data_IF_249637826134
#
_entry.id   IF_249637826134
#
_cell.length_a   1.000
_cell.length_b   1.000
_cell.length_c   1.000
_cell.angle_alpha   90.00
_cell.angle_beta   90.00
_cell.angle_gamma   90.00
#
_symmetry.space_group_name_H-M   'P 1'
#
loop_
_entity.id
_entity.type
_entity.pdbx_description
1 polymer ?
#
# COMPACT_ATOMS: atom_id res chain seq x y z
N UNK A 1 11.83 -7.02 -10.09
CA UNK A 1 10.72 -7.19 -9.11
C UNK A 1 11.53 -6.47 -7.68
N UNK A 2 10.92 -5.42 -7.73
CA UNK A 2 11.26 -4.63 -6.38
C UNK A 2 10.67 -4.94 -5.51
N UNK A 3 11.38 -5.33 -3.94
CA UNK A 3 11.12 -6.02 -2.55
C UNK A 3 10.04 -4.88 -2.00
N UNK A 4 8.79 -4.97 -1.98
CA UNK A 4 8.28 -4.50 -1.53
C UNK A 4 8.14 -4.79 0.02
N UNK A 5 9.18 -3.41 1.12
CA UNK A 5 9.26 -3.60 2.20
C UNK A 5 7.60 -3.35 3.06
N UNK A 6 6.70 -4.45 3.28
CA UNK A 6 5.90 -3.64 4.11
C UNK A 6 5.81 -3.63 5.97
N UNK A 7 6.00 -1.82 6.37
CA UNK A 7 6.48 -1.27 7.44
C UNK A 7 4.31 -1.51 8.25
N UNK A 8 4.62 -2.30 9.48
CA UNK A 8 3.75 -2.16 10.26
C UNK A 8 2.85 -0.84 10.39
N UNK A 9 1.35 -0.31 10.35
CA UNK A 9 0.93 0.74 10.35
C UNK A 9 1.21 1.34 11.68
N UNK A 10 1.39 0.56 12.65
CA UNK A 10 1.67 1.10 14.21
C UNK A 10 2.75 1.87 14.57
N UNK A 11 3.93 1.25 13.26
CA UNK A 11 5.24 1.87 13.59
C UNK A 11 4.86 3.75 12.72
N UNK A 12 4.05 3.65 11.73
CA UNK A 12 3.86 4.85 10.91
C UNK A 12 3.76 5.57 11.70
N UNK A 13 2.40 5.33 12.72
CA UNK A 13 1.50 6.08 13.09
C UNK A 13 2.61 6.74 14.66
N UNK A 14 3.33 6.10 14.75
CA UNK A 14 4.51 6.08 16.30
C UNK A 14 5.62 7.21 15.32
N UNK A 15 5.71 7.11 14.12
CA UNK A 15 7.41 7.20 13.48
C UNK A 15 7.58 8.75 13.55
N UNK A 16 6.25 9.78 13.85
CA UNK A 16 6.90 11.13 13.71
C UNK A 16 7.34 11.64 15.35
N UNK A 17 6.87 10.86 16.36
CA UNK A 17 6.91 11.25 17.61
C UNK A 17 8.38 10.54 17.93
N UNK A 18 8.62 9.27 17.82
CA UNK A 18 9.76 8.57 17.69
C UNK A 18 10.87 8.98 17.30
N UNK A 19 11.12 9.78 15.89
CA UNK A 19 11.91 10.41 15.05
C UNK A 19 12.07 12.08 15.76
N UNK A 20 11.22 12.61 16.61
CA UNK A 20 11.21 13.72 17.14
C UNK A 20 12.06 13.61 18.48
N UNK A 21 11.48 12.42 18.91
CA UNK A 21 12.32 12.11 20.61
C UNK A 21 13.69 12.07 20.63
N UNK A 22 14.45 11.37 19.09
CA UNK A 22 15.36 10.96 18.81
C UNK A 22 16.15 11.87 18.10
N UNK A 23 15.66 13.29 17.69
CA UNK A 23 16.36 14.13 16.90
C UNK A 23 16.84 15.23 18.08
N UNK A 24 16.06 15.51 19.55
CA UNK A 24 16.10 15.68 20.55
C UNK A 24 17.32 15.54 21.16
N UNK A 25 17.14 13.71 21.66
CA UNK A 25 18.21 13.20 22.29
C UNK A 25 19.90 13.51 21.69
N UNK A 26 19.30 13.25 20.10
CA UNK A 26 20.73 13.77 19.30
C UNK A 26 21.52 15.10 19.69
N UNK A 27 20.19 16.02 19.51
CA UNK A 27 20.68 17.37 19.69
C UNK A 27 21.34 17.79 21.00
N UNK A 28 20.99 16.95 22.12
CA UNK A 28 21.24 17.42 23.36
C UNK A 28 22.93 16.84 23.36
N UNK A 29 23.18 15.53 22.96
CA UNK A 29 24.41 15.01 23.04
C UNK A 29 25.59 16.17 21.70
N UNK A 30 25.01 16.67 21.18
CA UNK A 30 25.60 17.87 20.28
C UNK A 30 25.91 18.81 21.16
N UNK A 31 25.15 19.91 21.66
CA UNK A 31 25.21 20.21 22.81
C UNK A 31 25.98 20.02 24.06
N UNK A 32 26.15 19.15 24.47
CA UNK A 32 27.34 18.59 25.32
C UNK A 32 28.98 18.91 24.87
N UNK A 33 28.35 18.23 23.52
CA UNK A 33 30.15 18.12 22.87
C UNK A 33 30.67 19.38 22.32
N UNK A 34 29.65 20.69 22.09
CA UNK A 34 29.74 21.65 21.33
C UNK A 34 30.05 23.00 22.60
N UNK A 35 29.88 22.70 24.00
CA UNK A 35 29.76 23.50 25.01
C UNK A 35 28.73 24.62 24.33
N UNK A 36 27.66 24.01 24.10
CA UNK A 36 26.52 24.97 24.38
C UNK A 36 25.32 24.56 25.02
N UNK A 37 24.63 25.67 25.47
CA UNK A 37 23.05 25.23 26.26
C UNK A 37 22.32 24.33 25.03
N UNK A 38 21.93 23.19 25.47
CA UNK A 38 21.17 22.39 24.83
C UNK A 38 19.61 23.06 24.24
N UNK A 39 18.92 24.03 25.32
CA UNK A 39 17.97 24.81 25.24
C UNK A 39 18.36 25.70 23.56
N UNK A 40 19.36 26.51 23.64
CA UNK A 40 19.32 27.15 22.93
C UNK A 40 19.52 26.07 21.33
N UNK A 41 20.42 25.78 21.23
CA UNK A 41 20.54 24.71 19.60
C UNK A 41 19.49 24.22 19.50
N UNK A 42 18.68 23.43 20.53
CA UNK A 42 17.41 22.99 20.09
C UNK A 42 16.37 24.35 19.19
N UNK A 43 16.28 25.38 19.77
CA UNK A 43 15.26 25.88 19.01
C UNK A 43 15.54 26.95 17.91
N UNK A 44 16.85 26.71 17.81
CA UNK A 44 17.88 27.03 16.14
C UNK A 44 17.58 25.67 15.55
N UNK A 45 17.77 24.88 16.06
CA UNK A 45 17.63 23.20 14.74
C UNK A 45 16.35 22.98 14.85
N UNK A 46 15.22 22.88 15.90
CA UNK A 46 14.37 22.33 15.58
C UNK A 46 13.31 23.41 16.02
N UNK A 47 12.90 24.74 15.49
CA UNK A 47 11.87 25.29 15.84
C UNK A 47 10.39 24.70 16.08
N UNK A 48 9.70 25.51 16.84
CA UNK A 48 8.38 24.84 16.60
C UNK A 48 7.59 25.52 15.74
N UNK A 49 8.24 26.13 15.00
CA UNK A 49 7.52 26.83 13.78
C UNK A 49 7.50 26.08 12.28
N UNK A 50 8.69 25.13 12.33
CA UNK A 50 8.58 24.00 11.26
C UNK A 50 7.58 23.09 11.70
N UNK A 51 6.86 23.38 10.58
CA UNK A 51 5.69 21.62 10.57
C UNK A 51 6.44 20.91 9.48
N UNK A 52 6.59 19.64 9.71
CA UNK A 52 7.55 18.94 8.95
C UNK A 52 6.47 17.68 9.15
N UNK A 53 5.71 18.26 7.86
CA UNK A 53 3.87 17.21 7.19
C UNK A 53 4.99 16.03 6.86
N UNK A 54 4.59 14.78 7.51
CA UNK A 54 4.84 13.56 7.13
C UNK A 54 3.64 13.20 6.55
N UNK A 55 3.49 13.15 4.95
CA UNK A 55 2.12 12.46 4.59
C UNK A 55 2.50 11.15 4.26
N UNK A 56 2.10 10.19 4.85
CA UNK A 56 1.87 8.49 5.15
C UNK A 56 0.24 8.66 4.20
N UNK A 57 0.69 8.16 2.94
CA UNK A 57 0.19 7.54 1.79
C UNK A 57 -0.26 6.07 1.94
N UNK A 58 -1.41 5.82 2.82
CA UNK A 58 -1.99 4.16 3.11
C UNK A 58 -2.38 3.83 1.80
N UNK A 59 -1.40 2.99 1.31
CA UNK A 59 -1.72 2.54 -0.59
C UNK A 59 -3.17 1.83 -0.10
N UNK A 60 -3.73 0.90 1.13
CA UNK A 60 -4.49 0.06 1.06
C UNK A 60 -5.83 0.65 1.27
N UNK A 61 -5.86 2.13 1.49
CA UNK A 61 -7.11 3.05 1.47
C UNK A 61 -7.56 3.49 -0.57
N UNK A 62 -8.41 2.45 -0.57
CA UNK A 62 -8.92 2.63 -2.25
C UNK A 62 -8.69 4.24 -2.79
N UNK A 63 -8.97 5.59 -1.97
CA UNK A 63 -8.84 6.98 -2.16
C UNK A 63 -7.23 7.07 -2.90
N UNK A 64 -6.49 6.41 -1.92
CA UNK A 64 -5.24 6.33 -2.22
C UNK A 64 -4.52 6.13 -3.33
N UNK A 65 -4.87 5.15 -4.15
CA UNK A 65 -4.50 3.94 -5.35
C UNK A 65 -4.96 4.98 -6.39
N UNK A 66 -4.12 4.34 -7.22
CA UNK A 66 -3.96 4.87 -8.52
C UNK A 66 -5.17 4.50 -9.31
N UNK A 67 -5.72 5.19 -9.87
CA UNK A 67 -7.11 4.78 -10.86
C UNK A 67 -7.25 4.45 -12.18
N UNK A 68 -5.77 4.23 -12.55
CA UNK A 68 -5.53 3.21 -13.45
C UNK A 68 -6.02 2.06 -13.62
N UNK A 69 -6.14 1.55 -14.76
CA UNK A 69 -6.57 0.23 -15.19
C UNK A 69 -5.22 -0.70 -15.35
N UNK A 70 -4.71 -2.00 -15.17
CA UNK A 70 -3.85 -2.54 -14.99
C UNK A 70 -4.52 -3.31 -16.02
N UNK A 71 -3.72 -4.23 -17.38
CA UNK A 71 -4.20 -5.48 -17.43
C UNK A 71 -2.82 -6.53 -17.36
N UNK A 72 -3.06 -7.90 -16.11
CA UNK A 72 -2.92 -8.74 -16.39
C UNK A 72 -3.21 -9.90 -16.81
N UNK A 73 -3.33 -10.38 -18.15
CA UNK A 73 -3.59 -11.41 -18.97
C UNK A 73 -5.28 -10.98 -19.42
N UNK A 74 -5.74 -11.77 -18.80
CA UNK A 74 -7.52 -12.04 -18.12
C UNK A 74 -7.97 -11.13 -17.40
N UNK A 75 -7.19 -10.33 -16.65
CA UNK A 75 -7.33 -9.90 -15.27
C UNK A 75 -7.24 -8.49 -15.71
N UNK A 76 -8.19 -7.36 -15.28
CA UNK A 76 -7.70 -5.65 -14.94
C UNK A 76 -7.93 -5.63 -14.05
N UNK A 77 -7.29 -5.14 -13.18
CA UNK A 77 -6.81 -4.85 -11.81
C UNK A 77 -6.90 -3.03 -11.69
N UNK A 78 -6.90 -2.27 -10.93
CA UNK A 78 -6.60 -1.05 -10.52
C UNK A 78 -5.32 -0.89 -10.19
N UNK A 79 -4.37 -0.07 -10.55
CA UNK A 79 -2.71 0.38 -9.83
C UNK A 79 -2.67 0.58 -8.73
N UNK A 80 -2.09 -0.54 -7.97
CA UNK A 80 -1.70 -0.29 -6.78
C UNK A 80 -0.92 0.63 -6.20
N UNK A 81 -0.04 1.49 -7.18
CA UNK A 81 1.15 2.54 -6.88
C UNK A 81 0.18 3.46 -6.67
N UNK A 82 0.63 4.16 -5.44
CA UNK A 82 0.53 5.05 -4.82
C UNK A 82 -0.01 6.43 -6.09
N UNK A 83 -1.17 7.32 -5.44
CA UNK A 83 -1.17 8.80 -6.14
C UNK A 83 -0.30 9.62 -6.48
N UNK A 84 0.12 9.95 -7.19
CA UNK A 84 0.85 11.26 -7.54
C UNK A 84 0.20 12.80 -6.47
N UNK A 85 0.76 13.25 -5.76
CA UNK A 85 0.50 14.40 -5.13
C UNK A 85 -1.00 15.51 -6.68
N UNK A 86 -2.19 15.63 -6.10
CA UNK A 86 -2.61 16.76 -6.55
C UNK A 86 -3.49 16.00 -7.52
N UNK A 87 -3.53 14.33 -8.05
CA UNK A 87 -3.66 13.37 -9.39
C UNK A 87 -4.27 12.82 -8.97
N UNK A 88 -5.48 11.92 -9.45
CA UNK A 88 -5.47 10.45 -8.93
C UNK A 88 -5.38 10.03 -9.53
N UNK A 89 -4.04 9.81 -10.21
CA UNK A 89 -3.01 8.83 -10.83
C UNK A 89 -1.60 8.76 -10.31
N UNK A 90 -1.08 7.43 -10.32
CA UNK A 90 0.46 7.85 -9.83
C UNK A 90 1.16 8.29 -10.84
N UNK A 91 3.10 8.39 -10.07
CA UNK A 91 4.09 9.33 -11.30
C UNK A 91 3.64 8.72 -12.37
N UNK A 92 3.87 7.64 -12.84
CA UNK A 92 3.98 6.97 -14.23
C UNK A 92 2.11 7.19 -14.87
N UNK A 93 1.22 6.49 -14.06
CA UNK A 93 -0.23 6.82 -14.96
C UNK A 93 -0.27 7.95 -15.09
N UNK A 94 -0.11 9.26 -14.54
CA UNK A 94 -0.68 10.59 -14.95
C UNK A 94 0.13 11.28 -16.23
N UNK A 95 1.19 10.12 -16.44
CA UNK A 95 1.65 11.06 -18.09
C UNK A 95 1.56 10.11 -19.14
N UNK A 96 1.28 8.13 -18.84
CA UNK A 96 0.63 7.54 -19.64
C UNK A 96 -0.75 7.01 -19.56
N UNK A 97 -1.40 7.74 -20.36
CA UNK A 97 -3.00 7.48 -20.02
C UNK A 97 -3.44 6.52 -20.54
N UNK A 98 -3.79 5.29 -19.58
CA UNK A 98 -3.68 4.14 -19.60
C UNK A 98 -5.61 3.94 -20.47
N UNK A 99 -5.59 3.81 -21.63
CA UNK A 99 -7.33 3.68 -22.25
C UNK A 99 -7.63 2.01 -21.91
N UNK A 100 -9.21 2.30 -20.65
CA UNK A 100 -10.00 1.26 -20.43
C UNK A 100 -10.61 1.15 -22.14
N UNK A 101 -10.41 -0.22 -22.28
CA UNK A 101 -10.85 -0.52 -23.62
C UNK A 101 -12.65 -0.67 -23.83
N UNK A 102 -13.10 0.83 -24.46
CA UNK A 102 -14.13 1.20 -25.03
C UNK A 102 -15.05 -0.25 -25.13
N UNK A 103 -16.12 -0.59 -24.35
CA UNK A 103 -16.79 -1.66 -25.16
C UNK A 103 -16.90 -3.03 -23.86
N UNK A 104 -15.61 -2.82 -23.03
CA UNK A 104 -15.33 -4.32 -21.96
C UNK A 104 -16.38 -4.03 -20.85
N UNK A 105 -17.21 -5.21 -20.22
CA UNK A 105 -17.98 -5.00 -19.28
C UNK A 105 -17.05 -6.01 -18.51
N UNK A 106 -15.89 -5.18 -17.78
CA UNK A 106 -15.10 -5.98 -17.21
C UNK A 106 -15.80 -6.67 -15.83
N UNK A 107 -16.12 -8.37 -15.56
CA UNK A 107 -16.58 -9.20 -14.39
C UNK A 107 -15.53 -8.34 -13.11
N UNK A 108 -16.23 -7.97 -12.63
CA UNK A 108 -15.42 -7.90 -10.72
C UNK A 108 -15.57 -8.80 -10.11
N UNK A 109 -14.15 -9.43 -9.90
CA UNK A 109 -13.69 -9.95 -8.78
C UNK A 109 -13.37 -9.55 -7.50
N UNK A 110 -13.85 -9.97 -6.42
CA UNK A 110 -13.70 -9.57 -5.02
C UNK A 110 -12.31 -10.61 -4.59
N UNK A 111 -11.15 -10.11 -3.77
CA UNK A 111 -10.20 -10.88 -3.20
C UNK A 111 -10.58 -11.52 -1.90
N UNK A 112 -9.96 -12.55 -1.99
CA UNK A 112 -10.21 -13.54 -0.96
C UNK A 112 -9.25 -12.63 -0.23
N UNK A 113 -9.35 -13.48 1.46
CA UNK A 113 -8.45 -12.94 2.63
C UNK A 113 -7.17 -14.40 2.14
N UNK A 114 -6.45 -14.11 2.42
CA UNK A 114 -5.25 -14.20 1.81
C UNK A 114 -4.86 -15.73 2.90
N UNK A 115 -4.60 -16.67 2.85
CA UNK A 115 -4.43 -17.81 3.50
C UNK A 115 -2.30 -18.11 3.25
N UNK A 116 -2.10 -18.24 4.44
CA UNK A 116 -0.70 -18.61 4.49
C UNK A 116 -0.22 -19.40 3.40
N UNK A 117 -1.04 -21.16 3.38
CA UNK A 117 -1.36 -22.27 2.43
C UNK A 117 -1.51 -21.88 1.07
N UNK A 118 -1.84 -20.88 0.69
CA UNK A 118 -2.61 -20.87 -0.88
C UNK A 118 -2.04 -19.64 -1.44
N UNK A 119 -1.96 -19.29 -2.80
CA UNK A 119 -1.62 -18.29 -3.68
C UNK A 119 -2.87 -17.32 -2.88
N UNK A 120 -2.59 -15.67 -3.70
CA UNK A 120 -3.95 -14.94 -3.77
C UNK A 120 -5.00 -15.95 -4.55
N UNK A 121 -5.88 -15.51 -3.99
CA UNK A 121 -7.15 -15.97 -4.90
C UNK A 121 -8.50 -14.77 -4.81
N UNK A 122 -9.30 -14.98 -6.08
CA UNK A 122 -10.49 -14.46 -6.33
C UNK A 122 -11.65 -14.91 -6.54
N UNK A 123 -12.68 -14.29 -6.07
CA UNK A 123 -14.45 -14.73 -5.93
C UNK A 123 -15.30 -14.54 -6.85
N UNK A 124 -15.73 -14.69 -7.87
CA UNK A 124 -16.75 -13.90 -8.39
C UNK A 124 -18.35 -15.04 -8.38
N UNK A 125 -19.03 -14.31 -7.97
CA UNK A 125 -20.48 -15.46 -7.28
C UNK A 125 -19.27 -16.61 -6.34
N UNK A 126 -19.57 -17.73 -6.62
CA UNK A 126 -19.15 -19.12 -5.85
C UNK A 126 -17.89 -19.62 -6.78
N UNK A 127 -17.25 -19.01 -7.73
CA UNK A 127 -15.87 -19.40 -8.78
C UNK A 127 -14.78 -18.57 -8.09
N UNK A 128 -13.32 -19.78 -7.84
CA UNK A 128 -12.40 -18.99 -6.90
C UNK A 128 -11.40 -19.20 -8.77
N UNK A 129 -10.80 -18.03 -8.75
CA UNK A 129 -9.90 -18.25 -10.09
C UNK A 129 -8.18 -18.34 -9.14
N UNK A 130 -7.39 -17.99 -9.40
CA UNK A 130 -5.72 -17.33 -9.39
C UNK A 130 -5.61 -16.23 -9.90
N UNK A 131 -4.30 -15.63 -9.34
CA UNK A 131 -3.26 -14.90 -9.93
C UNK A 131 -3.17 -14.84 -11.67
N UNK A 132 -3.44 -15.81 -12.39
CA UNK A 132 -3.34 -15.70 -13.76
C UNK A 132 -4.32 -16.05 -14.54
N UNK A 133 -6.08 -15.92 -13.20
CA UNK A 133 -7.10 -15.71 -14.06
C UNK A 133 -7.84 -17.27 -14.43
N UNK A 134 -7.00 -18.71 -13.82
CA UNK A 134 -7.32 -19.70 -13.52
C UNK A 134 -8.63 -20.19 -12.80
N UNK A 135 -9.36 -20.88 -13.32
CA UNK A 135 -10.47 -21.22 -12.46
C UNK A 135 -9.94 -22.85 -11.59
N UNK A 136 -9.73 -21.55 -10.21
CA UNK A 136 -9.48 -23.06 -9.02
C UNK A 136 -9.98 -23.80 -7.97
N UNK A 137 -11.37 -23.34 -8.03
CA UNK A 137 -11.96 -23.78 -7.10
C UNK A 137 -13.42 -23.43 -6.70
N UNK A 138 -14.42 -23.59 -5.98
CA UNK A 138 -15.54 -23.14 -5.70
C UNK A 138 -16.06 -22.52 -3.76
N UNK A 139 -16.68 -21.80 -3.76
CA UNK A 139 -16.68 -21.54 -2.43
C UNK A 139 -18.00 -21.39 -1.94
N UNK A 140 -18.23 -21.87 -1.24
CA UNK A 140 -19.87 -22.21 -0.44
C UNK A 140 -20.22 -20.71 0.35
N UNK A 141 -20.37 -19.91 0.09
CA UNK A 141 -21.01 -19.12 1.36
C UNK A 141 -21.23 -18.76 2.53
N UNK A 142 -22.46 -19.55 2.09
CA UNK A 142 -23.64 -20.55 3.55
C UNK A 142 -22.62 -21.39 4.45
N UNK A 143 -21.67 -22.18 3.66
CA UNK A 143 -21.04 -22.74 4.31
C UNK A 143 -19.36 -22.54 5.11
N UNK A 144 -19.22 -21.53 4.71
CA UNK A 144 -17.58 -21.19 4.74
C UNK A 144 -16.99 -22.53 4.09
N UNK A 145 -17.10 -23.08 3.42
CA UNK A 145 -15.95 -24.02 2.62
C UNK A 145 -16.27 -23.59 1.41
N UNK A 146 -14.61 -24.02 1.48
CA UNK A 146 -13.44 -23.67 -0.23
C UNK A 146 -13.15 -25.22 -0.42
N UNK A 147 -13.63 -25.56 -1.55
CA UNK A 147 -13.14 -26.28 -2.58
C UNK A 147 -12.85 -26.42 -3.59
N UNK A 148 -11.16 -26.59 -3.45
CA UNK A 148 -10.22 -26.06 -4.48
C UNK A 148 -9.84 -27.83 -5.19
N UNK A 149 -9.75 -27.24 -6.73
CA UNK A 149 -9.55 -28.34 -7.41
C UNK A 149 -8.03 -28.32 -7.49
N UNK A 150 -7.55 -29.77 -6.93
CA UNK A 150 -6.08 -29.99 -6.97
C UNK A 150 -6.07 -30.68 -7.99
N UNK A 151 -5.05 -29.73 -9.40
CA UNK A 151 -5.06 -30.34 -10.66
C UNK A 151 -3.81 -31.66 -10.00
N UNK A 152 -3.42 -32.78 -10.13
CA UNK A 152 -2.74 -33.31 -10.03
C UNK A 152 -1.53 -33.43 -10.94
N UNK A 153 -0.13 -33.45 -10.36
CA UNK A 153 1.21 -33.29 -11.00
C UNK A 153 1.24 -34.71 -11.87
#
# INVERSE_FOLDING_TARGET
MSIEYKVPRLLWENFESVLLAQSKRYIGELAKRLGVPEKELLKKVLPTSDSLKVIIQDTQAESNQCKAYIQHDKLTIYCRKATAYGCEYCSFHRNKRMTVVEGTNPIQLQKVKDTSTLEPLWISKDTLYNSSGELVGKINKENGKVKIFVLGA
#
